data_IF_735853202536
#
_entry.id   IF_735853202536
#
_cell.length_a   1.000
_cell.length_b   1.000
_cell.length_c   1.000
_cell.angle_alpha   90.00
_cell.angle_beta   90.00
_cell.angle_gamma   90.00
#
_symmetry.space_group_name_H-M   'P 1'
#
loop_
_entity.id
_entity.type
_entity.pdbx_description
1 polymer ?
#
# COMPACT_ATOMS: atom_id res chain seq x y z
N UNK A 1 6.94 1.79 -11.11
CA UNK A 1 7.12 2.93 -11.29
C UNK A 1 6.36 4.00 -11.96
N UNK A 2 5.55 4.55 -11.64
CA UNK A 2 4.28 5.09 -12.05
C UNK A 2 4.34 6.70 -12.42
N UNK A 3 4.85 7.37 -13.35
CA UNK A 3 4.65 8.83 -12.84
C UNK A 3 3.73 8.90 -13.74
N UNK A 4 3.29 9.85 -13.16
CA UNK A 4 1.09 10.24 -13.66
C UNK A 4 1.73 11.29 -14.63
N UNK A 5 2.78 12.08 -14.59
CA UNK A 5 3.27 13.39 -15.50
C UNK A 5 5.17 13.10 -15.81
N UNK A 6 5.37 12.40 -16.74
CA UNK A 6 6.85 12.28 -16.74
C UNK A 6 7.43 12.02 -15.76
N UNK A 7 8.73 11.01 -16.75
CA UNK A 7 9.34 10.29 -15.46
C UNK A 7 10.80 10.90 -14.50
N UNK A 8 11.50 10.39 -14.07
CA UNK A 8 11.91 10.75 -13.70
C UNK A 8 13.48 11.53 -13.78
N UNK A 9 13.27 13.11 -13.25
CA UNK A 9 14.35 14.01 -13.76
C UNK A 9 13.47 15.18 -14.71
N UNK A 10 12.46 14.89 -14.52
CA UNK A 10 11.31 16.16 -15.49
C UNK A 10 11.42 17.06 -14.36
N UNK A 11 11.04 18.32 -14.14
CA UNK A 11 10.69 19.38 -13.72
C UNK A 11 9.28 19.45 -13.19
N UNK A 12 8.39 18.15 -13.33
CA UNK A 12 6.89 18.16 -12.90
C UNK A 12 7.22 17.09 -11.76
N UNK A 13 8.69 16.56 -11.30
CA UNK A 13 8.48 15.77 -10.31
C UNK A 13 7.79 16.01 -8.99
N UNK A 14 7.81 16.86 -8.78
CA UNK A 14 6.74 17.83 -7.79
C UNK A 14 5.54 17.41 -7.67
N UNK A 15 5.27 17.25 -8.84
CA UNK A 15 3.44 17.15 -8.89
C UNK A 15 3.17 15.84 -8.92
N UNK A 16 3.92 14.81 -9.07
CA UNK A 16 3.92 13.69 -8.67
C UNK A 16 4.02 12.97 -7.15
N UNK A 17 4.72 13.35 -6.86
CA UNK A 17 4.96 13.62 -5.06
C UNK A 17 3.81 13.94 -4.80
N UNK A 18 3.05 15.82 -4.90
CA UNK A 18 2.07 15.91 -4.89
C UNK A 18 0.73 15.10 -4.59
N UNK A 19 0.46 14.37 -6.07
CA UNK A 19 -0.39 13.09 -6.19
C UNK A 19 -0.22 12.04 -6.00
N UNK A 20 0.27 11.90 -5.21
CA UNK A 20 1.32 10.20 -4.59
C UNK A 20 0.68 10.52 -2.86
N UNK A 21 1.30 11.87 -2.03
CA UNK A 21 0.82 12.12 -0.97
C UNK A 21 -0.54 11.88 -0.72
N UNK A 22 -1.60 13.04 -1.60
CA UNK A 22 -2.44 13.29 -1.69
C UNK A 22 -3.81 12.43 -1.81
N UNK A 23 -3.77 11.25 -2.78
CA UNK A 23 -3.97 10.08 -3.08
C UNK A 23 -3.97 9.12 -2.11
N UNK A 24 -2.75 9.12 -1.23
CA UNK A 24 -2.60 7.94 -0.23
C UNK A 24 -3.33 8.47 1.01
N UNK A 25 -3.38 9.87 1.65
CA UNK A 25 -3.89 9.97 2.87
C UNK A 25 -5.60 9.84 3.11
N UNK A 26 -6.33 9.73 2.38
CA UNK A 26 -7.58 8.89 2.71
C UNK A 26 -7.74 7.42 3.32
N UNK A 27 -6.46 7.26 2.51
CA UNK A 27 -6.24 4.92 3.13
C UNK A 27 -5.13 5.33 4.32
N UNK A 28 -4.73 6.43 4.80
CA UNK A 28 -3.83 6.03 6.33
C UNK A 28 -2.40 5.20 5.44
N UNK A 29 -2.33 5.81 4.46
CA UNK A 29 -0.92 4.96 3.80
C UNK A 29 0.11 5.92 3.30
N UNK A 30 1.48 5.44 4.46
CA UNK A 30 2.27 6.97 3.91
C UNK A 30 2.92 6.47 2.23
N UNK A 31 2.71 7.51 1.79
CA UNK A 31 3.46 7.33 0.56
C UNK A 31 4.68 6.94 -0.15
N UNK A 32 6.07 7.76 0.64
CA UNK A 32 7.18 7.32 0.85
C UNK A 32 7.82 5.80 0.93
N UNK A 33 6.75 5.24 2.22
CA UNK A 33 6.84 3.77 2.72
C UNK A 33 6.19 3.05 1.69
N UNK A 34 5.02 3.45 0.93
CA UNK A 34 4.87 2.59 -0.52
C UNK A 34 5.61 2.78 -1.26
N UNK A 35 6.27 3.47 -1.96
CA UNK A 35 6.81 3.65 -3.00
C UNK A 35 8.18 2.94 -2.66
N UNK A 36 8.80 3.19 -1.81
CA UNK A 36 10.40 2.40 -1.35
C UNK A 36 9.76 0.62 -1.14
N UNK A 37 8.65 0.34 -0.53
CA UNK A 37 8.60 -1.16 -0.43
C UNK A 37 8.46 -1.70 -1.55
N UNK A 38 7.07 -1.00 -2.66
CA UNK A 38 6.81 -1.21 -3.69
C UNK A 38 8.23 -1.34 -4.84
N UNK A 39 9.21 -0.61 -4.73
CA UNK A 39 10.09 -1.07 -5.30
C UNK A 39 11.05 -2.15 -4.87
N UNK A 40 11.09 -2.58 -4.05
CA UNK A 40 11.10 -3.55 -3.10
C UNK A 40 10.96 -4.89 -3.74
N UNK A 41 9.42 -5.34 -3.42
CA UNK A 41 8.24 -5.62 -3.80
C UNK A 41 8.98 -6.32 -5.92
N UNK A 42 8.92 -5.01 -6.54
CA UNK A 42 9.10 -5.16 -7.94
C UNK A 42 10.73 -6.26 -8.23
N UNK A 43 11.50 -5.83 -7.58
CA UNK A 43 12.89 -6.29 -7.51
C UNK A 43 13.08 -8.26 -7.00
N UNK A 44 12.32 -7.99 -5.86
CA UNK A 44 12.19 -9.19 -5.47
C UNK A 44 10.50 -10.20 -5.21
N UNK A 45 10.03 -10.10 -6.45
CA UNK A 45 8.04 -10.43 -6.46
C UNK A 45 8.33 -12.17 -6.01
N UNK A 46 7.69 -12.48 -5.59
CA UNK A 46 7.17 -14.13 -4.56
C UNK A 46 8.14 -14.76 -4.16
N UNK A 47 9.42 -14.01 -3.84
CA UNK A 47 10.70 -13.95 -3.02
C UNK A 47 10.46 -14.39 -1.00
N UNK A 48 10.50 -15.77 -0.99
CA UNK A 48 9.59 -15.85 0.72
C UNK A 48 10.19 -15.13 1.90
N UNK A 49 11.10 -14.40 1.45
CA UNK A 49 12.81 -13.80 2.28
C UNK A 49 12.23 -12.38 2.05
N UNK A 50 12.54 -11.67 1.05
CA UNK A 50 12.80 -10.62 0.65
C UNK A 50 11.65 -9.73 -0.12
N UNK A 51 10.63 -10.24 -0.28
CA UNK A 51 9.33 -9.20 -1.02
C UNK A 51 8.90 -9.18 -0.19
N UNK A 52 8.27 -7.68 0.38
CA UNK A 52 7.55 -7.15 1.38
C UNK A 52 6.23 -7.26 1.40
N UNK A 53 6.04 -7.93 0.19
CA UNK A 53 4.58 -7.72 -0.15
C UNK A 53 3.34 -9.33 0.30
N UNK A 54 4.43 -9.96 1.22
CA UNK A 54 3.81 -11.56 1.21
C UNK A 54 2.43 -11.84 1.17
N UNK A 55 1.59 -10.78 1.28
CA UNK A 55 0.02 -11.28 1.25
C UNK A 55 -0.39 -11.74 -0.48
N UNK A 56 0.58 -10.99 -1.19
CA UNK A 56 0.21 -11.35 -2.73
C UNK A 56 0.72 -12.76 -3.26
N UNK A 57 1.24 -13.60 -1.83
CA UNK A 57 1.31 -14.82 -2.18
C UNK A 57 0.13 -15.92 -1.52
N UNK A 58 -0.89 -15.17 -1.10
CA UNK A 58 -1.77 -15.88 -0.23
C UNK A 58 -2.43 -16.97 -1.32
N UNK A 59 -2.79 -18.18 -0.49
CA UNK A 59 -3.54 -18.97 -1.68
C UNK A 59 -5.07 -18.98 -2.13
N UNK A 60 -5.80 -17.69 -0.66
CA UNK A 60 -6.91 -17.36 -1.30
C UNK A 60 -7.21 -16.13 -1.10
N UNK A 61 -8.40 -15.11 -1.82
CA UNK A 61 -8.17 -13.76 -1.13
C UNK A 61 -8.94 -13.41 0.14
N UNK A 62 -9.46 -14.24 0.59
CA UNK A 62 -9.59 -13.99 2.41
C UNK A 62 -8.21 -13.78 3.35
N UNK A 63 -7.63 -15.05 2.96
CA UNK A 63 -5.70 -15.19 3.14
C UNK A 63 -5.39 -13.96 3.30
N UNK A 64 -5.36 -13.84 2.03
CA UNK A 64 -4.51 -12.55 1.35
C UNK A 64 -5.04 -11.03 2.21
N UNK A 65 -6.65 -10.71 2.38
CA UNK A 65 -6.92 -9.51 2.73
C UNK A 65 -7.07 -9.91 4.46
N UNK A 66 -7.00 -11.10 5.07
CA UNK A 66 -6.51 -11.03 6.52
C UNK A 66 -5.33 -10.91 6.88
N UNK A 67 -3.94 -11.28 5.94
CA UNK A 67 -2.78 -10.91 5.66
C UNK A 67 -2.38 -9.92 5.91
N UNK A 68 -3.16 -8.79 5.21
CA UNK A 68 -2.86 -7.43 4.88
C UNK A 68 -3.66 -6.59 6.22
N UNK A 69 -4.42 -6.88 6.40
CA UNK A 69 -4.94 -6.40 7.81
C UNK A 69 -4.56 -6.46 9.46
N UNK A 70 -3.75 -7.45 9.19
CA UNK A 70 -2.32 -7.99 10.28
C UNK A 70 -1.28 -7.36 10.53
N UNK A 71 -0.74 -7.49 9.20
CA UNK A 71 0.98 -6.61 8.57
C UNK A 71 0.71 -4.92 9.07
N UNK A 72 -0.48 -4.44 8.97
CA UNK A 72 -0.61 -3.19 9.32
C UNK A 72 -0.87 -3.03 11.81
N UNK A 73 -1.19 -4.02 11.76
CA UNK A 73 -1.21 -4.33 13.61
C UNK A 73 0.07 -3.29 14.13
N UNK A 74 -0.29 -2.38 15.60
CA UNK A 74 1.04 -2.24 16.19
C UNK A 74 2.18 -3.21 16.43
N UNK A 75 3.75 -3.61 16.38
CA UNK A 75 4.30 -4.63 17.10
C UNK A 75 4.39 -5.96 15.99
N UNK A 76 3.48 -6.03 14.58
CA UNK A 76 3.34 -7.20 13.65
C UNK A 76 4.72 -6.22 13.09
N UNK A 77 5.92 -8.00 13.16
CA UNK A 77 7.18 -7.81 12.08
C UNK A 77 6.90 -7.96 11.00
N UNK A 78 6.03 -8.02 9.86
CA UNK A 78 5.75 -8.65 8.67
C UNK A 78 6.74 -7.54 8.00
N UNK A 79 6.54 -8.05 6.32
CA UNK A 79 7.38 -7.44 4.75
C UNK A 79 7.70 -6.09 5.06
N UNK A 80 6.73 -4.94 5.21
CA UNK A 80 7.00 -3.94 4.95
C UNK A 80 7.42 -2.98 6.54
N UNK A 81 7.16 -3.83 7.57
CA UNK A 81 8.67 -3.38 8.39
C UNK A 81 9.74 -3.52 8.83
N UNK A 82 9.93 -4.52 8.44
CA UNK A 82 11.75 -4.94 7.88
C UNK A 82 11.83 -4.98 6.94
N UNK A 83 11.22 -4.41 6.14
CA UNK A 83 11.97 -4.00 4.61
C UNK A 83 12.31 -2.24 4.75
N UNK A 84 11.27 -1.99 5.58
CA UNK A 84 11.96 -0.27 6.21
C UNK A 84 13.00 -0.24 7.36
N UNK A 85 13.10 -1.88 7.97
CA UNK A 85 14.39 -1.61 8.89
C UNK A 85 15.39 -1.58 8.21
N UNK A 86 15.66 -2.85 7.05
CA UNK A 86 16.62 -3.37 6.22
C UNK A 86 17.06 -2.25 5.08
N UNK A 87 16.39 -1.33 4.19
CA UNK A 87 16.17 -0.33 3.50
C UNK A 87 17.96 0.46 3.61
N UNK A 88 18.54 0.70 2.60
CA UNK A 88 19.35 1.80 2.12
C UNK A 88 18.45 2.94 1.57
N UNK A 89 17.40 3.26 1.49
CA UNK A 89 17.18 4.03 0.70
C UNK A 89 17.23 5.56 1.23
N UNK A 90 17.81 6.77 0.84
CA UNK A 90 18.24 7.83 1.78
C UNK A 90 16.58 8.65 2.17
N UNK A 91 15.76 8.23 1.76
CA UNK A 91 14.19 8.57 2.15
C UNK A 91 13.74 7.83 3.39
N UNK A 92 14.51 7.08 3.60
CA UNK A 92 14.25 6.03 4.73
C UNK A 92 13.26 6.95 6.49
N UNK A 93 14.27 7.65 6.46
CA UNK A 93 13.97 8.41 7.88
C UNK A 93 12.43 9.47 7.79
N UNK A 94 12.49 9.81 6.82
CA UNK A 94 11.66 10.68 5.87
C UNK A 94 9.95 9.69 5.95
N UNK A 95 10.20 8.50 5.29
CA UNK A 95 9.26 7.95 5.21
C UNK A 95 8.50 7.91 6.34
N UNK A 96 9.41 7.18 7.79
CA UNK A 96 8.83 6.47 8.98
C UNK A 96 8.60 7.94 9.51
N UNK A 97 9.19 8.89 9.85
CA UNK A 97 8.64 10.19 9.70
C UNK A 97 7.16 10.30 9.72
N UNK A 98 6.45 10.56 7.97
CA UNK A 98 5.64 10.49 7.60
C UNK A 98 4.65 9.33 8.35
N UNK A 99 4.63 8.01 8.09
CA UNK A 99 4.45 7.08 8.33
C UNK A 99 3.83 7.40 9.88
N UNK A 100 4.62 8.03 11.19
CA UNK A 100 4.49 7.94 12.29
C UNK A 100 2.67 9.39 12.40
N UNK A 101 3.59 10.33 11.60
CA UNK A 101 2.80 11.30 11.64
C UNK A 101 1.38 11.16 10.75
N UNK A 102 1.07 10.53 10.03
CA UNK A 102 0.13 10.31 9.48
C UNK A 102 -1.04 9.48 10.30
N UNK A 103 -0.49 8.50 10.70
CA UNK A 103 -0.87 7.66 11.80
C UNK A 103 -1.42 8.27 13.31
N UNK A 104 -0.56 9.04 13.87
CA UNK A 104 -0.80 9.94 14.85
C UNK A 104 -1.89 10.77 14.67
N UNK A 105 -2.02 11.96 13.75
CA UNK A 105 -2.70 12.19 12.70
C UNK A 105 -4.43 11.94 13.09
N UNK A 106 -4.23 10.57 12.37
CA UNK A 106 -5.35 9.67 12.08
C UNK A 106 -5.99 9.18 13.28
N UNK A 107 -5.52 8.85 14.64
CA UNK A 107 -5.77 8.31 15.57
C UNK A 107 -6.25 9.62 16.12
N UNK A 108 -5.81 10.89 16.55
CA UNK A 108 -6.01 12.07 17.22
C UNK A 108 -7.73 12.23 16.30
N UNK A 109 -7.73 12.95 15.04
CA UNK A 109 -9.04 12.97 14.03
C UNK A 109 -10.20 12.28 15.13
N UNK A 110 -9.89 10.56 15.08
CA UNK A 110 -10.92 9.85 15.89
C UNK A 110 -11.35 10.04 17.09
N UNK A 111 -10.32 9.85 18.03
CA UNK A 111 -10.16 10.50 19.00
C UNK A 111 -11.34 12.05 19.61
N UNK A 112 -10.91 13.04 18.75
CA UNK A 112 -11.65 14.53 18.80
C UNK A 112 -13.17 14.16 18.13
N UNK A 113 -12.95 13.30 17.07
CA UNK A 113 -14.73 12.76 16.92
C UNK A 113 -15.44 11.51 17.67
N UNK A 114 -14.67 10.80 18.54
CA UNK A 114 -14.94 10.54 20.01
C UNK A 114 -15.73 11.05 21.27
N UNK A 115 -14.66 12.43 21.59
CA UNK A 115 -15.12 13.36 22.66
C UNK A 115 -16.03 13.91 21.75
N UNK A 116 -16.21 14.14 21.09
CA UNK A 116 -17.11 15.48 20.71
C UNK A 116 -18.69 14.82 19.65
N UNK A 117 -18.88 13.30 20.21
CA UNK A 117 -19.72 12.90 19.98
C UNK A 117 -20.08 12.46 18.64
N UNK A 118 -19.06 12.80 17.98
CA UNK A 118 -19.21 11.75 16.56
C UNK A 118 -18.64 10.90 16.23
N UNK A 119 -18.72 9.56 17.20
CA UNK A 119 -17.91 8.52 17.12
C UNK A 119 -18.44 7.67 15.99
N UNK A 120 -19.09 8.18 15.53
CA UNK A 120 -19.88 7.32 14.21
C UNK A 120 -19.62 7.59 13.27
N UNK A 121 -19.53 9.08 12.93
CA UNK A 121 -19.22 9.49 11.97
C UNK A 121 -17.64 8.95 11.42
N UNK A 122 -16.85 9.27 11.88
CA UNK A 122 -15.43 9.12 12.63
C UNK A 122 -14.74 7.39 11.74
N UNK A 123 -15.99 6.73 12.70
CA UNK A 123 -16.10 5.10 12.30
C UNK A 123 -16.21 5.32 10.85
N UNK A 124 -17.45 5.44 10.30
CA UNK A 124 -18.28 5.19 9.65
C UNK A 124 -18.19 6.39 7.90
N UNK A 125 -17.62 7.31 8.56
CA UNK A 125 -17.07 7.77 7.05
C UNK A 125 -15.34 8.00 6.97
N UNK A 126 -14.35 7.22 8.28
CA UNK A 126 -13.17 7.06 7.92
C UNK A 126 -12.44 6.33 8.44
N UNK A 127 -12.59 5.79 9.16
CA UNK A 127 -11.94 4.31 9.63
C UNK A 127 -12.39 3.17 8.91
N UNK A 128 -13.86 2.58 9.21
CA UNK A 128 -13.40 1.64 7.82
C UNK A 128 -13.96 1.52 6.44
N UNK A 129 -14.34 2.89 5.77
CA UNK A 129 -13.59 3.21 4.04
C UNK A 129 -12.31 2.91 4.03
N UNK A 130 -11.12 3.41 4.67
CA UNK A 130 -10.19 3.12 4.91
C UNK A 130 -9.89 1.81 4.75
N UNK A 131 -10.31 0.81 6.04
CA UNK A 131 -10.26 -0.76 6.17
C UNK A 131 -10.15 -0.97 4.77
N UNK A 132 -11.34 -0.96 4.43
CA UNK A 132 -12.23 -1.89 2.86
C UNK A 132 -11.06 -1.28 1.79
N UNK A 133 -10.97 -0.05 1.37
CA UNK A 133 -9.86 0.62 0.43
C UNK A 133 -8.96 -0.38 0.65
N UNK A 134 -8.13 -0.46 1.68
CA UNK A 134 -6.56 -1.38 1.84
C UNK A 134 -7.11 -2.82 1.67
N UNK A 135 -8.35 -3.24 2.00
CA UNK A 135 -8.37 -4.60 1.43
C UNK A 135 -8.47 -4.73 -0.33
N UNK A 136 -8.97 -3.50 -0.82
CA UNK A 136 -9.56 -3.40 -1.72
C UNK A 136 -7.67 -3.52 -2.71
N UNK A 137 -7.10 -2.32 -2.22
CA UNK A 137 -5.97 -2.33 -2.90
C UNK A 137 -5.02 -3.62 -2.64
N UNK A 138 -4.93 -4.28 -1.67
CA UNK A 138 -4.52 -5.66 -1.34
C UNK A 138 -4.82 -6.68 -2.25
N UNK A 139 -5.98 -6.94 -2.52
CA UNK A 139 -6.93 -7.95 -3.55
C UNK A 139 -6.44 -7.44 -4.85
N UNK A 140 -6.93 -6.40 -5.37
CA UNK A 140 -6.95 -5.70 -6.83
C UNK A 140 -5.27 -5.60 -7.57
N UNK A 141 -4.82 -5.07 -6.31
CA UNK A 141 -3.12 -4.42 -7.16
C UNK A 141 -1.98 -5.71 -6.88
N UNK A 142 -2.03 -5.80 -5.41
CA UNK A 142 -1.43 -7.37 -5.33
C UNK A 142 -1.69 -8.88 -5.34
N UNK A 143 -2.64 -9.43 -4.99
CA UNK A 143 -2.99 -10.19 -4.79
C UNK A 143 -3.45 -11.03 -6.81
N UNK A 144 -4.50 -10.37 -6.64
CA UNK A 144 -4.91 -10.77 -8.17
C UNK A 144 -4.27 -10.79 -9.39
N UNK A 145 -3.05 -9.78 -9.55
CA UNK A 145 -2.11 -10.12 -10.28
C UNK A 145 -0.91 -10.94 -10.24
N UNK A 146 -0.24 -11.47 -8.97
CA UNK A 146 0.20 -12.51 -8.27
C UNK A 146 -0.08 -13.71 -8.37
N UNK A 147 -1.43 -14.23 -8.17
CA UNK A 147 -1.93 -15.21 -7.79
C UNK A 147 -2.04 -16.12 -9.21
N UNK A 148 -1.46 -17.55 -9.32
CA UNK A 148 -1.19 -18.46 -7.92
C UNK A 148 0.42 -17.87 -7.37
N UNK A 149 0.57 -17.05 -7.58
CA UNK A 149 2.53 -17.18 -7.03
C UNK A 149 3.44 -17.90 -7.48
N UNK A 150 3.18 -18.81 -8.66
CA UNK A 150 3.81 -19.77 -9.03
C UNK A 150 5.64 -19.58 -9.25
N UNK A 151 5.75 -18.45 -9.82
CA UNK A 151 6.86 -17.74 -10.59
C UNK A 151 7.66 -16.72 -9.79
N UNK A 152 8.75 -17.01 -9.44
CA UNK A 152 9.42 -15.60 -9.37
C UNK A 152 10.28 -15.03 -10.02
N UNK A 153 10.71 -13.67 -10.33
CA UNK A 153 11.37 -12.78 -10.71
C UNK A 153 10.99 -11.93 -11.81
N UNK A 154 11.49 -11.19 -11.82
CA UNK A 154 11.04 -9.31 -12.43
C UNK A 154 10.05 -9.44 -13.20
N UNK A 155 9.64 -10.19 -13.98
CA UNK A 155 8.95 -10.06 -16.00
C UNK A 155 8.03 -11.14 -15.66
N UNK A 156 8.11 -12.05 -14.96
CA UNK A 156 7.05 -13.30 -14.93
C UNK A 156 6.37 -13.60 -14.01
N UNK A 157 5.98 -12.65 -13.06
CA UNK A 157 5.82 -13.10 -11.56
C UNK A 157 3.99 -11.93 -11.78
N UNK A 158 3.76 -11.28 -12.89
CA UNK A 158 2.46 -10.80 -13.04
C UNK A 158 1.51 -11.32 -14.43
N UNK A 159 0.58 -11.38 -14.01
CA UNK A 159 -1.02 -11.15 -15.35
C UNK A 159 -1.74 -10.48 -15.48
N UNK A 160 -1.86 -9.85 -16.68
CA UNK A 160 -3.25 -9.36 -17.05
C UNK A 160 -4.08 -9.74 -17.30
N UNK A 161 -5.07 -9.18 -16.94
CA UNK A 161 -6.74 -9.11 -16.51
C UNK A 161 -6.90 -8.35 -18.01
N UNK A 162 -7.59 -9.48 -19.28
CA UNK A 162 -7.55 -9.09 -20.61
C UNK A 162 -9.60 -9.57 -20.29
N UNK A 163 -9.79 -8.42 -19.50
CA UNK A 163 -11.65 -8.53 -19.07
C UNK A 163 -12.03 -7.01 -18.84
N UNK A 164 -13.50 -6.69 -19.64
CA UNK A 164 -13.72 -5.37 -19.33
C UNK A 164 -14.12 -4.59 -17.72
N UNK A 165 -14.21 -5.68 -17.31
CA UNK A 165 -14.36 -5.68 -15.68
C UNK A 165 -13.19 -5.51 -14.92
N UNK A 166 -12.50 -6.18 -15.33
CA UNK A 166 -11.01 -6.33 -14.78
C UNK A 166 -10.17 -4.73 -15.36
N UNK A 167 -10.48 -4.29 -16.46
CA UNK A 167 -10.12 -2.79 -16.95
C UNK A 167 -11.00 -2.14 -15.93
N UNK A 168 -11.73 -1.99 -16.22
CA UNK A 168 -12.87 -1.23 -14.91
C UNK A 168 -12.47 -1.37 -13.24
N UNK A 169 -12.33 -2.25 -12.73
CA UNK A 169 -11.47 -2.68 -11.57
C UNK A 169 -10.32 -2.06 -11.52
N UNK A 170 -9.39 -2.21 -12.23
CA UNK A 170 -8.13 -1.71 -12.14
C UNK A 170 -7.71 -0.15 -12.86
N UNK A 171 -9.08 0.34 -13.07
CA UNK A 171 -8.66 2.08 -13.71
C UNK A 171 -7.74 2.63 -13.07
N UNK A 172 -6.94 3.33 -13.09
CA UNK A 172 -6.37 4.11 -12.77
C UNK A 172 -4.68 3.13 -12.56
N UNK A 173 -4.40 2.13 -12.26
CA UNK A 173 -3.92 1.10 -11.66
C UNK A 173 -2.47 0.69 -12.56
N UNK A 174 -2.93 1.04 -14.01
CA UNK A 174 -2.10 0.29 -15.16
C UNK A 174 -0.89 0.89 -15.63
#
# INVERSE_FOLDING_TARGET
>A
QHSIIGGEGTKLRWLNELVGHVSTIPLVFPYRVAWITHKQHHANANDDVLDPDISSRAETWWKSAWSSLRARQPGYEGGYARAMRETEDPNRDRALLEAFVLRTTHFAVLAICAWTGHAFEGLFLWFLPRHLGLIYNVLFLSWAPHHPATETGRYRDTRAWKSPVGTLLSMGIG
#
